data_IF_548988810656
#
_entry.id   IF_548988810656
#
_cell.length_a   1.000
_cell.length_b   1.000
_cell.length_c   1.000
_cell.angle_alpha   90.00
_cell.angle_beta   90.00
_cell.angle_gamma   90.00
#
_symmetry.space_group_name_H-M   'P 1'
#
loop_
_entity.id
_entity.type
_entity.pdbx_description
1 polymer ?
#
# COMPACT_ATOMS: atom_id res chain seq x y z
N UNK A 1 14.65 -1.10 11.00
CA UNK A 1 14.25 -1.05 9.25
C UNK A 1 14.49 0.56 8.61
N UNK A 2 15.21 0.28 7.73
CA UNK A 2 15.35 1.95 7.02
C UNK A 2 14.81 1.48 5.81
N UNK A 3 13.43 2.64 5.92
CA UNK A 3 12.97 2.78 4.63
C UNK A 3 13.74 3.90 3.57
N UNK A 4 13.20 3.70 2.39
CA UNK A 4 14.30 4.14 1.46
C UNK A 4 13.82 6.00 1.22
N UNK A 5 14.93 6.57 1.17
CA UNK A 5 14.87 7.96 1.26
C UNK A 5 14.38 8.97 -0.07
N UNK A 6 13.86 7.90 -0.98
CA UNK A 6 13.15 8.29 -2.02
C UNK A 6 11.68 8.73 -1.56
N UNK A 7 11.03 9.33 -1.04
CA UNK A 7 9.34 9.49 -1.17
C UNK A 7 8.83 9.14 -2.66
N UNK A 8 7.76 8.55 -2.95
CA UNK A 8 7.26 7.76 -3.98
C UNK A 8 5.28 8.46 -4.27
N UNK A 9 4.92 9.51 -4.89
CA UNK A 9 3.21 9.35 -4.52
C UNK A 9 2.45 8.15 -4.87
N UNK A 10 1.66 8.12 -3.86
CA UNK A 10 0.37 7.05 -4.09
C UNK A 10 0.53 6.45 -5.44
N UNK A 11 -0.41 7.44 -6.34
CA UNK A 11 -0.25 6.80 -7.53
C UNK A 11 0.90 6.89 -8.36
N UNK A 12 2.37 6.83 -7.54
CA UNK A 12 3.57 6.22 -8.76
C UNK A 12 3.77 5.28 -7.92
N UNK A 13 3.14 4.49 -6.80
CA UNK A 13 3.51 3.11 -6.63
C UNK A 13 3.21 2.26 -7.09
N UNK A 14 3.82 1.62 -7.54
CA UNK A 14 3.68 -0.13 -8.68
C UNK A 14 3.42 -1.27 -7.61
N UNK A 15 3.82 -0.85 -6.86
CA UNK A 15 3.82 -2.30 -5.73
C UNK A 15 2.51 -2.42 -5.45
N UNK A 16 0.99 -1.30 -5.18
CA UNK A 16 0.12 -1.05 -5.36
C UNK A 16 -0.82 -1.85 -4.28
N UNK A 17 -0.09 -1.96 -2.37
CA UNK A 17 -0.29 -2.52 -1.53
C UNK A 17 -1.69 -1.76 -0.25
N UNK A 18 -2.80 -2.75 0.36
CA UNK A 18 -3.46 -2.10 1.16
C UNK A 18 -2.90 -3.18 2.65
N UNK A 19 -3.28 -2.61 3.80
CA UNK A 19 -3.80 -2.86 4.87
C UNK A 19 -4.96 -2.88 5.22
N UNK A 20 -4.60 -4.60 5.28
CA UNK A 20 -6.62 -4.67 6.50
C UNK A 20 -6.53 -4.32 7.98
N UNK A 21 -6.62 -3.46 8.37
CA UNK A 21 -7.30 -3.02 9.62
C UNK A 21 -7.44 -4.20 10.62
N UNK A 22 -6.86 -4.11 11.39
CA UNK A 22 -7.35 -4.72 12.85
C UNK A 22 -6.94 -6.55 12.44
N UNK A 23 -6.16 -6.73 11.34
CA UNK A 23 -5.84 -8.22 10.39
C UNK A 23 -4.14 -7.83 10.50
N UNK A 24 -3.22 -8.87 10.72
CA UNK A 24 -1.68 -8.41 10.63
C UNK A 24 -1.95 -8.97 9.00
N UNK A 25 -2.55 -9.05 7.88
CA UNK A 25 -2.35 -8.87 6.81
C UNK A 25 -2.03 -7.99 5.61
N UNK A 26 -1.28 -7.80 4.41
CA UNK A 26 -0.54 -6.57 3.25
C UNK A 26 -1.24 -7.57 2.62
N UNK A 27 -1.70 -6.77 1.74
CA UNK A 27 -2.20 -7.62 0.18
C UNK A 27 -1.63 -6.42 -0.68
N UNK A 28 -1.33 -7.06 -1.93
CA UNK A 28 -0.65 -6.73 -3.02
C UNK A 28 -1.71 -6.94 -4.36
N UNK A 29 -1.96 -5.80 -4.61
CA UNK A 29 -3.01 -5.67 -6.08
C UNK A 29 -2.92 -4.85 -7.19
N UNK A 30 -3.32 -5.55 -8.34
CA UNK A 30 -3.22 -4.82 -9.48
C UNK A 30 -4.52 -3.79 -9.67
N UNK A 31 -5.22 -3.34 -8.68
CA UNK A 31 -6.01 -2.24 -8.54
C UNK A 31 -5.17 -1.26 -8.46
N UNK A 32 -5.48 -0.03 -9.21
CA UNK A 32 -5.06 1.35 -8.90
C UNK A 32 -5.86 1.81 -7.74
N UNK A 33 -5.12 2.64 -7.04
CA UNK A 33 -5.63 3.55 -5.71
C UNK A 33 -6.39 4.54 -6.12
N UNK A 34 -7.89 4.33 -6.91
CA UNK A 34 -8.72 5.65 -7.69
C UNK A 34 -9.70 5.59 -6.55
N UNK A 35 -10.04 6.75 -6.15
CA UNK A 35 -11.60 6.25 -5.46
C UNK A 35 -12.68 6.46 -6.67
N UNK A 36 -12.17 6.41 -8.06
CA UNK A 36 -13.39 5.47 -9.44
C UNK A 36 -13.04 4.72 -9.39
N UNK A 37 -13.81 3.69 -8.85
CA UNK A 37 -13.50 2.26 -9.30
C UNK A 37 -14.01 1.99 -10.93
N UNK A 38 -12.42 1.83 -11.65
CA UNK A 38 -12.61 1.02 -12.97
C UNK A 38 -13.55 0.34 -12.99
N UNK A 39 -14.41 -0.31 -13.81
CA UNK A 39 -15.03 -1.64 -14.10
C UNK A 39 -13.93 -2.94 -15.06
N UNK A 40 -12.75 -3.13 -14.25
CA UNK A 40 -11.39 -3.97 -14.61
C UNK A 40 -11.46 -4.93 -13.79
N UNK A 41 -11.53 -6.05 -14.02
CA UNK A 41 -11.19 -7.28 -13.31
C UNK A 41 -9.70 -6.95 -12.45
N UNK A 42 -9.78 -7.08 -11.36
CA UNK A 42 -8.59 -7.53 -10.44
C UNK A 42 -8.25 -8.17 -9.70
N UNK A 43 -6.95 -8.51 -8.96
CA UNK A 43 -6.41 -9.44 -8.06
C UNK A 43 -5.80 -8.83 -7.10
N UNK A 44 -5.62 -10.13 -6.22
CA UNK A 44 -5.08 -9.52 -4.77
C UNK A 44 -4.31 -10.36 -4.50
N UNK A 45 -2.60 -10.76 -4.09
CA UNK A 45 -2.21 -11.34 -3.35
C UNK A 45 -1.81 -10.82 -1.88
N UNK A 46 -2.46 -11.39 -0.76
CA UNK A 46 -3.02 -11.70 1.28
C UNK A 46 -1.49 -12.43 1.73
N UNK A 47 -0.93 -11.27 2.10
CA UNK A 47 0.07 -12.15 3.13
C UNK A 47 -0.11 -11.99 4.67
N UNK A 48 -0.47 -12.98 5.68
CA UNK A 48 -0.56 -12.89 6.94
C UNK A 48 0.40 -12.79 7.51
N UNK A 49 1.58 -11.71 8.42
CA UNK A 49 2.21 -11.90 8.62
C UNK A 49 2.43 -10.23 9.30
N UNK A 50 3.04 -10.82 10.90
CA UNK A 50 2.58 -9.85 12.13
C UNK A 50 3.65 -8.18 11.65
N UNK A 51 4.92 -9.04 11.15
CA UNK A 51 6.40 -8.28 11.18
C UNK A 51 5.85 -7.57 9.93
N UNK A 52 5.41 -7.96 8.69
CA UNK A 52 5.72 -7.55 7.52
C UNK A 52 4.55 -6.50 7.58
N UNK A 53 3.36 -6.83 8.21
CA UNK A 53 1.94 -6.05 8.36
C UNK A 53 2.75 -4.30 9.22
N UNK A 54 3.22 -4.57 10.32
CA UNK A 54 4.07 -4.04 11.05
C UNK A 54 5.08 -3.03 9.85
N UNK A 55 5.77 -3.31 9.06
CA UNK A 55 6.54 -2.41 8.59
C UNK A 55 5.90 -1.62 7.50
N UNK A 56 4.86 -2.41 6.69
CA UNK A 56 3.80 -1.38 5.97
C UNK A 56 3.12 -0.45 6.62
N UNK A 57 2.93 -0.61 7.75
CA UNK A 57 1.97 0.38 8.68
C UNK A 57 3.33 1.65 9.39
N UNK A 58 4.32 1.15 9.38
CA UNK A 58 5.16 2.03 9.30
C UNK A 58 5.40 3.08 7.95
N UNK A 59 5.17 2.52 6.84
CA UNK A 59 5.48 3.23 5.52
C UNK A 59 4.28 4.01 5.27
N UNK A 60 2.86 3.62 5.77
CA UNK A 60 1.90 4.11 5.86
C UNK A 60 2.16 5.31 6.30
N UNK A 61 2.25 5.49 7.36
CA UNK A 61 2.33 6.73 8.45
C UNK A 61 3.68 7.86 7.98
N UNK A 62 4.05 7.17 7.02
CA UNK A 62 5.11 8.58 6.16
C UNK A 62 4.82 9.00 4.48
N UNK A 63 3.15 8.84 4.61
CA UNK A 63 2.86 9.59 3.50
C UNK A 63 2.72 10.96 3.34
N UNK A 64 3.50 11.71 3.34
CA UNK A 64 2.74 13.04 2.80
C UNK A 64 2.32 13.05 1.88
N UNK A 65 1.14 14.13 1.70
CA UNK A 65 0.88 14.59 0.38
C UNK A 65 1.62 15.69 -0.37
N UNK A 66 1.64 15.01 -1.46
CA UNK A 66 2.08 15.59 -2.53
C UNK A 66 2.26 17.36 -2.67
N UNK A 67 2.97 17.94 -2.32
CA UNK A 67 3.34 19.14 -2.07
C UNK A 67 3.02 19.45 -3.79
N UNK A 68 2.00 20.14 -4.29
CA UNK A 68 2.01 20.34 -5.58
C UNK A 68 2.88 21.68 -6.08
#
# INVERSE_FOLDING_TARGET
MQLANSQVSREADSAKWVLIEGKNIVCFTTSDYKMNEKRIPGAAVCLENAGVYTAFTAAAFNVEGCNK
#
